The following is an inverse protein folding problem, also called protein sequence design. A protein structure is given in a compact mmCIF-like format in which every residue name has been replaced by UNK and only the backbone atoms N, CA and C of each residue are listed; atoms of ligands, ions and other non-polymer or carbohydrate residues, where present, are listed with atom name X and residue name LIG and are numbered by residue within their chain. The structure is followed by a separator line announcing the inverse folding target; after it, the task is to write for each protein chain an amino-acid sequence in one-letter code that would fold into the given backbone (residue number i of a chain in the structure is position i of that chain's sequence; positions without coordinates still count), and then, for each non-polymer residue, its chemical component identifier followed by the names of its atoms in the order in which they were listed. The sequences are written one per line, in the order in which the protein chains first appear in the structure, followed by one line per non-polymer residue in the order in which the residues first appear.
data_IF_239118680381
#
_entry.id   IF_239118680381
#
_cell.length_a   1.000
_cell.length_b   1.000
_cell.length_c   1.000
_cell.angle_alpha   90.00
_cell.angle_beta   90.00
_cell.angle_gamma   90.00
#
_symmetry.space_group_name_H-M   'P 1'
#
loop_
_entity.id
_entity.type
_entity.pdbx_description
1 polymer ?
#
# COMPACT_ATOMS: atom_id res chain seq x y z
N UNK A 1 3.53 -7.81 -16.93
CA UNK A 1 2.94 -6.25 -16.85
C UNK A 1 2.50 -6.30 -15.03
N UNK A 2 3.15 -5.22 -14.17
CA UNK A 2 2.68 -5.17 -12.94
C UNK A 2 1.31 -4.38 -12.60
N UNK A 3 1.14 -5.43 -11.74
CA UNK A 3 -0.70 -3.84 -11.13
C UNK A 3 -0.61 -3.51 -9.97
N UNK A 4 -1.11 -2.12 -9.97
CA UNK A 4 -1.35 -1.46 -8.52
C UNK A 4 -2.85 -1.63 -8.62
N UNK A 5 -2.95 -1.88 -7.12
CA UNK A 5 -3.58 -2.33 -6.25
C UNK A 5 -4.42 -1.12 -5.29
N UNK A 6 -5.46 -0.85 -5.54
CA UNK A 6 -6.39 0.32 -4.63
C UNK A 6 -7.23 -0.51 -3.72
N UNK A 7 -6.54 -0.45 -2.41
CA UNK A 7 -6.67 -0.91 -1.12
C UNK A 7 -7.26 0.06 0.37
N UNK A 8 -8.32 0.14 0.21
CA UNK A 8 -9.22 1.04 1.41
C UNK A 8 -8.94 0.18 2.63
N UNK A 9 -8.80 1.37 3.53
CA UNK A 9 -8.14 0.77 4.65
C UNK A 9 -9.29 1.07 5.65
N UNK A 10 -9.62 0.08 7.00
CA UNK A 10 -10.48 0.12 7.73
C UNK A 10 -10.52 2.08 8.64
N UNK A 11 -11.65 2.53 8.70
CA UNK A 11 -12.05 4.14 9.32
C UNK A 11 -12.02 3.92 10.87
N UNK A 12 -11.44 2.79 11.49
CA UNK A 12 -11.58 2.82 12.82
C UNK A 12 -11.53 1.25 13.61
N UNK A 13 -12.21 0.61 12.71
CA UNK A 13 -12.18 -0.89 13.65
C UNK A 13 -11.42 -1.83 12.88
N UNK A 14 -9.90 -2.51 13.19
CA UNK A 14 -9.46 -3.13 12.06
C UNK A 14 -9.68 -4.03 11.17
N UNK A 15 -11.53 -5.11 12.13
CA UNK A 15 -11.73 -6.12 12.00
C UNK A 15 -12.52 -5.73 10.18
N UNK A 16 -12.85 -4.68 9.98
CA UNK A 16 -13.47 -3.82 8.86
C UNK A 16 -12.80 -4.13 7.85
N UNK A 17 -11.21 -4.81 7.71
CA UNK A 17 -10.09 -4.82 6.78
C UNK A 17 -10.74 -6.57 5.92
N UNK A 18 -10.96 -6.36 4.54
CA UNK A 18 -11.60 -7.77 4.03
C UNK A 18 -10.08 -8.93 4.18
N UNK A 19 -10.50 -9.96 3.67
CA UNK A 19 -9.26 -10.79 4.06
C UNK A 19 -8.30 -10.70 2.26
N UNK A 20 -9.80 -10.61 1.23
CA UNK A 20 -8.63 -9.85 0.14
C UNK A 20 -7.59 -8.87 0.44
N UNK A 21 -7.75 -7.82 1.00
CA UNK A 21 -6.91 -6.66 1.38
C UNK A 21 -5.64 -7.04 2.08
N UNK A 22 -6.17 -7.94 2.58
CA UNK A 22 -4.98 -8.46 3.63
C UNK A 22 -4.08 -9.40 2.88
N UNK A 23 -4.14 -9.98 2.51
CA UNK A 23 -3.60 -11.42 1.43
C UNK A 23 -2.97 -10.57 0.18
N UNK A 24 -3.40 -9.16 -0.79
CA UNK A 24 -2.61 -8.36 -1.29
C UNK A 24 -1.72 -7.84 -0.89
N UNK A 25 -2.01 -7.14 0.24
CA UNK A 25 -0.80 -6.59 1.04
C UNK A 25 0.18 -7.43 1.40
N UNK A 26 -0.10 -8.47 2.13
CA UNK A 26 1.07 -9.56 2.03
C UNK A 26 1.88 -10.10 0.54
N UNK A 27 1.58 -9.86 -0.54
CA UNK A 27 1.38 -10.47 -1.62
C UNK A 27 2.41 -9.45 -2.47
N UNK A 28 2.12 -7.90 -2.40
CA UNK A 28 3.01 -7.49 -2.88
C UNK A 28 3.94 -6.77 -2.82
N UNK A 29 5.04 -6.19 -3.87
CA UNK A 29 6.55 -6.72 -3.30
C UNK A 29 6.55 -5.11 -2.89
N UNK A 30 5.43 -3.34 -2.78
CA UNK A 30 5.90 -2.12 -2.65
C UNK A 30 4.29 -1.75 -2.14
N UNK A 31 4.44 -1.70 -0.79
CA UNK A 31 3.02 -1.01 -0.08
C UNK A 31 3.21 0.53 -0.13
N UNK A 32 2.48 1.81 -0.87
CA UNK A 32 2.72 3.19 -1.28
C UNK A 32 1.30 3.28 0.13
N UNK A 33 2.12 4.40 1.12
CA UNK A 33 0.78 4.95 2.15
C UNK A 33 0.56 6.26 2.29
N UNK A 34 0.15 6.88 2.61
CA UNK A 34 -0.30 8.60 2.56
C UNK A 34 0.56 8.73 4.11
N UNK A 35 0.62 8.25 5.21
CA UNK A 35 1.08 7.81 6.41
C UNK A 35 2.12 6.79 6.81
N UNK A 36 2.62 6.22 6.53
CA UNK A 36 3.65 5.24 7.03
C UNK A 36 3.78 4.89 8.77
N UNK A 37 3.36 6.25 9.60
CA UNK A 37 3.68 5.75 10.86
C UNK A 37 1.99 4.84 11.39
N UNK A 38 0.94 6.01 10.93
CA UNK A 38 -0.43 5.03 10.96
C UNK A 38 -0.71 3.91 10.34
N UNK A 39 -0.46 3.51 8.93
CA UNK A 39 -0.65 2.70 7.64
C UNK A 39 0.66 1.34 8.41
N UNK A 40 1.51 1.45 9.73
CA UNK A 40 2.35 0.68 10.20
C UNK A 40 1.68 0.25 11.41
N UNK A 41 0.84 0.40 11.89
CA UNK A 41 -0.12 -0.15 13.21
C UNK A 41 -1.35 -1.13 12.28
N UNK A 42 -1.78 -0.90 11.35
CA UNK A 42 -2.16 -1.60 10.58
C UNK A 42 -1.43 -3.04 9.81
N UNK A 43 -0.31 -2.50 9.47
CA UNK A 43 0.50 -3.88 8.80
C UNK A 43 0.86 -4.99 10.02
N UNK A 44 1.63 -4.27 11.31
CA UNK A 44 2.06 -4.60 12.41
C UNK A 44 1.07 -5.79 13.11
N UNK A 45 -0.42 -5.18 12.74
CA UNK A 45 -1.70 -6.19 13.98
C UNK A 45 -1.71 -7.45 12.92
N UNK A 46 -1.76 -6.94 11.37
CA UNK A 46 -1.87 -8.54 10.43
C UNK A 46 -0.90 -8.81 10.26
N UNK A 47 0.00 -8.81 10.88
CA UNK A 47 1.76 -9.24 10.42
C UNK A 47 2.19 -9.60 9.03
N UNK A 48 1.85 -8.46 8.41
CA UNK A 48 2.56 -7.63 7.13
C UNK A 48 4.11 -7.18 7.24
N UNK A 49 4.83 -7.66 6.20
CA UNK A 49 6.05 -7.32 6.52
C UNK A 49 6.76 -6.58 4.76
N UNK A 50 5.25 -6.47 4.67
CA UNK A 50 5.68 -5.85 3.39
C UNK A 50 6.17 -4.42 3.03
N UNK A 51 7.04 -4.18 2.39
CA UNK A 51 8.12 -2.94 1.97
C UNK A 51 7.52 -1.94 2.26
N UNK A 52 7.17 -1.08 2.99
CA UNK A 52 6.43 -0.10 3.13
C UNK A 52 6.95 1.36 2.81
N UNK A 53 6.12 2.62 1.77
CA UNK A 53 7.25 3.59 1.39
C UNK A 53 6.14 4.95 1.49
N UNK A 54 6.21 5.86 1.68
CA UNK A 54 5.43 6.94 2.10
C UNK A 54 5.07 7.76 0.65
N UNK A 55 3.77 7.83 0.21
CA UNK A 55 3.70 8.46 -0.81
C UNK A 55 2.48 9.72 -0.76
N UNK A 56 2.78 10.84 -0.30
CA UNK A 56 2.15 11.92 -0.27
C UNK A 56 2.49 13.76 -1.36
N UNK A 57 1.35 13.79 -1.67
CA UNK A 57 1.51 15.30 -2.32
C UNK A 57 2.65 15.96 -2.66
N UNK A 58 3.65 16.08 -1.65
CA UNK A 58 4.88 16.56 -1.96
C UNK A 58 5.98 16.17 -3.18
N UNK A 59 5.32 14.61 -3.34
CA UNK A 59 6.51 13.70 -4.22
C UNK A 59 6.25 13.10 -5.16
N UNK A 60 5.01 13.46 -5.62
CA UNK A 60 3.55 12.75 -6.62
C UNK A 60 5.04 12.78 -7.68
N UNK A 61 5.05 13.91 -8.61
CA UNK A 61 5.59 13.91 -9.37
C UNK A 61 6.69 13.40 -10.06
N UNK A 62 7.80 13.15 -9.06
CA UNK A 62 9.18 12.80 -9.27
C UNK A 62 8.83 11.27 -8.85
N UNK A 63 7.97 10.87 -8.00
CA UNK A 63 7.92 9.30 -7.94
C UNK A 63 7.07 8.89 -9.08
N UNK A 64 5.98 9.22 -9.62
CA UNK A 64 5.19 8.71 -10.53
C UNK A 64 5.70 7.95 -11.63
N UNK A 65 6.69 8.68 -12.32
CA UNK A 65 7.45 7.81 -13.32
C UNK A 65 8.20 6.76 -13.11
N UNK A 66 8.91 6.64 -11.80
CA UNK A 66 9.81 5.35 -11.29
C UNK A 66 8.69 4.49 -10.97
N UNK A 67 7.28 4.78 -10.30
CA UNK A 67 6.61 3.76 -10.20
C UNK A 67 5.58 3.10 -11.46
N UNK A 68 5.65 3.89 -12.40
CA UNK A 68 5.25 3.59 -13.82
C UNK A 68 6.13 2.59 -14.08
N UNK A 69 7.54 2.95 -14.23
CA UNK A 69 8.66 1.79 -14.85
C UNK A 69 8.49 0.33 -13.63
N UNK A 70 8.03 0.61 -12.39
CA UNK A 70 8.60 -1.01 -11.37
C UNK A 70 7.18 -1.16 -11.91
N UNK A 71 6.21 -0.76 -12.41
CA UNK A 71 5.03 -1.59 -12.97
C UNK A 71 5.17 -2.23 -13.95
N UNK A 72 5.55 -1.37 -14.79
CA UNK A 72 6.03 -2.00 -16.02
C UNK A 72 7.03 -3.32 -16.15
N UNK A 73 8.36 -3.62 -15.19
CA UNK A 73 8.96 -4.60 -15.09
C UNK A 73 8.17 -5.33 -14.33
N UNK A 74 7.08 -5.88 -14.12
CA UNK A 74 6.61 -6.31 -13.20
C UNK A 74 5.96 -6.39 -12.07
N UNK A 75 6.54 -5.78 -11.28
CA UNK A 75 5.98 -5.70 -9.85
C UNK A 75 4.64 -5.15 -9.61
N UNK A 76 4.56 -5.91 -8.34
CA UNK A 76 3.05 -5.74 -7.90
C UNK A 76 2.94 -4.68 -6.84
N UNK A 77 2.04 -3.74 -6.90
CA UNK A 77 2.13 -2.32 -5.83
C UNK A 77 0.75 -2.42 -5.39
N UNK A 78 0.49 -1.88 -3.84
CA UNK A 78 -0.46 -1.72 -3.46
C UNK A 78 -0.46 -0.10 -3.21
N UNK A 79 -1.51 0.46 -3.02
CA UNK A 79 -1.63 2.05 -2.77
C UNK A 79 -2.97 1.74 -1.54
N UNK A 80 -2.34 2.37 -0.70
CA UNK A 80 -3.90 2.44 0.97
C UNK A 80 -3.46 3.98 1.15
N UNK A 81 -4.48 4.61 1.49
CA UNK A 81 -4.95 5.49 2.18
C UNK A 81 -4.99 5.35 4.23
N UNK A 82 -4.75 6.55 4.81
CA UNK A 82 -4.78 5.90 6.38
C UNK A 82 -5.64 5.83 6.51
N UNK A 83 -7.09 6.32 5.97
CA UNK A 83 -8.72 5.66 6.48
C UNK A 83 -9.55 6.16 5.22
N UNK A 84 -9.95 4.87 4.74
CA UNK A 84 -10.88 4.43 4.04
C UNK A 84 -10.73 4.59 2.55
#
# INVERSE_FOLDING_TARGET
MGKLYLIPTPIGNLEDITIRAINLLKRCDLILAEDTRTSGFLLKHYEINTRMQSYHKFNEHQAVDHLVDRLRAGEQIALISDAG
#
